data_IF_426913157154
#
_entry.id   IF_426913157154
#
_cell.length_a   1.000
_cell.length_b   1.000
_cell.length_c   1.000
_cell.angle_alpha   90.00
_cell.angle_beta   90.00
_cell.angle_gamma   90.00
#
_symmetry.space_group_name_H-M   'P 1'
#
loop_
_entity.id
_entity.type
_entity.pdbx_description
1 polymer ?
#
# COMPACT_ATOMS: atom_id res chain seq x y z
N UNK A 1 -42.38 34.66 37.67
CA UNK A 1 -42.82 35.69 36.83
C UNK A 1 -42.15 36.03 36.38
N UNK A 2 -41.79 35.84 34.79
CA UNK A 2 -41.83 36.20 33.60
C UNK A 2 -41.66 35.25 32.67
N UNK A 3 -42.53 34.82 31.87
CA UNK A 3 -42.44 34.24 30.49
C UNK A 3 -41.99 35.20 29.83
N UNK A 4 -40.86 34.84 28.20
CA UNK A 4 -40.83 35.14 27.43
C UNK A 4 -39.95 34.00 26.66
N UNK A 5 -40.95 33.22 25.57
CA UNK A 5 -40.45 32.55 24.44
C UNK A 5 -39.90 33.31 23.31
N UNK A 6 -39.06 33.55 22.82
CA UNK A 6 -38.89 33.38 21.43
C UNK A 6 -37.89 32.98 20.77
N UNK A 7 -38.41 32.34 19.46
CA UNK A 7 -37.71 31.21 18.11
C UNK A 7 -36.70 32.38 17.25
N UNK A 8 -35.47 32.31 16.86
CA UNK A 8 -34.93 32.48 16.17
C UNK A 8 -33.94 31.13 14.98
N UNK A 9 -34.89 30.12 14.16
CA UNK A 9 -34.25 29.59 13.39
C UNK A 9 -33.75 30.41 12.73
N UNK A 10 -31.96 30.28 12.83
CA UNK A 10 -31.06 30.81 11.53
C UNK A 10 -30.66 29.29 10.96
N UNK A 11 -31.25 29.08 10.15
CA UNK A 11 -31.15 27.62 9.01
C UNK A 11 -29.14 28.29 8.63
N UNK A 12 -28.17 27.79 9.17
CA UNK A 12 -27.09 27.62 8.85
C UNK A 12 -27.04 26.68 7.57
N UNK A 13 -26.93 27.69 6.32
CA UNK A 13 -27.27 26.69 4.75
C UNK A 13 -25.45 26.74 5.00
N UNK A 14 -25.62 25.21 5.10
CA UNK A 14 -24.18 24.40 5.37
C UNK A 14 -24.09 24.34 3.32
N UNK A 15 -23.35 25.28 3.14
CA UNK A 15 -22.67 25.40 1.87
C UNK A 15 -21.33 24.51 2.16
N UNK A 16 -22.07 22.97 1.54
CA UNK A 16 -21.34 22.03 0.94
C UNK A 16 -20.01 22.19 0.26
N UNK A 17 -19.00 22.14 0.38
CA UNK A 17 -17.35 22.62 -0.13
C UNK A 17 -18.15 21.77 -1.41
N UNK A 18 -17.77 21.90 -2.70
CA UNK A 18 -17.44 21.01 -3.88
C UNK A 18 -15.91 20.57 -3.49
N UNK A 19 -16.73 19.28 -3.20
CA UNK A 19 -15.41 18.17 -3.76
C UNK A 19 -14.57 18.30 -5.11
N UNK A 20 -13.91 18.76 -5.15
CA UNK A 20 -13.04 19.05 -5.45
C UNK A 20 -12.20 17.65 -5.79
N UNK A 21 -12.35 16.91 -6.38
CA UNK A 21 -11.57 15.56 -6.79
C UNK A 21 -10.41 15.99 -6.75
N UNK A 22 -9.45 15.84 -6.32
CA UNK A 22 -7.86 15.82 -6.40
C UNK A 22 -7.88 15.04 -7.81
N UNK A 23 -6.91 15.56 -8.35
CA UNK A 23 -6.41 14.70 -9.46
C UNK A 23 -5.74 13.35 -8.91
N UNK A 24 -5.53 12.36 -9.42
CA UNK A 24 -4.89 11.17 -8.95
C UNK A 24 -3.63 11.71 -9.20
N UNK A 25 -2.62 11.30 -8.69
CA UNK A 25 -0.99 11.14 -8.82
C UNK A 25 -0.43 10.68 -10.05
N UNK A 26 -0.09 11.47 -10.83
CA UNK A 26 0.64 10.56 -11.90
C UNK A 26 0.55 9.51 -12.01
N UNK A 27 2.01 9.00 -11.29
CA UNK A 27 2.22 7.39 -10.51
C UNK A 27 1.79 7.16 -8.56
N UNK A 28 0.67 6.29 -8.92
CA UNK A 28 -0.07 5.67 -7.72
C UNK A 28 1.41 5.07 -7.16
N UNK A 29 1.53 5.44 -5.56
CA UNK A 29 2.19 4.50 -5.27
C UNK A 29 1.82 4.47 -4.03
N UNK A 30 2.51 3.09 -3.40
CA UNK A 30 1.27 2.48 -2.13
C UNK A 30 2.98 1.74 -1.36
N UNK A 31 2.27 2.07 0.02
CA UNK A 31 3.94 1.36 1.04
C UNK A 31 3.12 -0.18 1.52
N UNK A 32 4.27 -1.11 1.57
CA UNK A 32 4.07 -2.41 1.68
C UNK A 32 4.37 -2.34 3.03
N UNK A 33 3.78 -2.75 4.38
CA UNK A 33 4.25 -2.52 5.60
C UNK A 33 4.15 -4.52 6.02
N UNK A 34 5.60 -4.53 6.51
CA UNK A 34 6.34 -6.00 6.90
C UNK A 34 6.60 -6.03 7.85
N UNK A 35 6.67 -5.10 8.88
CA UNK A 35 7.10 -4.88 10.25
C UNK A 35 6.25 -6.15 11.63
N UNK A 36 5.26 -6.54 10.70
CA UNK A 36 4.68 -7.66 11.08
C UNK A 36 4.79 -9.08 11.16
N UNK A 37 5.78 -8.77 10.04
CA UNK A 37 6.13 -10.53 9.32
C UNK A 37 7.63 -10.72 10.03
N UNK A 38 7.26 -12.22 10.18
CA UNK A 38 8.59 -12.57 11.02
C UNK A 38 9.88 -13.09 9.18
N UNK A 39 10.23 -12.44 8.34
CA UNK A 39 10.69 -12.41 6.77
C UNK A 39 11.82 -13.96 6.98
N UNK A 40 12.51 -13.68 8.25
CA UNK A 40 13.32 -15.26 8.31
C UNK A 40 12.63 -16.80 8.36
N UNK A 41 11.47 -16.60 8.06
CA UNK A 41 10.68 -17.82 8.01
C UNK A 41 10.10 -17.95 6.20
N UNK A 42 10.00 -19.14 5.77
CA UNK A 42 9.37 -18.95 4.49
C UNK A 42 7.98 -18.89 4.65
N UNK A 43 7.34 -18.59 5.02
CA UNK A 43 5.36 -18.37 5.66
C UNK A 43 5.47 -16.73 6.03
N UNK A 44 6.54 -16.24 6.50
CA UNK A 44 6.45 -14.98 6.74
C UNK A 44 7.21 -14.38 5.10
N UNK A 45 8.32 -14.34 4.51
CA UNK A 45 8.12 -14.08 2.82
C UNK A 45 7.50 -14.38 2.01
N UNK A 46 6.72 -15.63 2.04
CA UNK A 46 5.23 -15.80 1.14
C UNK A 46 4.33 -14.70 1.31
N UNK A 47 4.09 -14.43 2.08
CA UNK A 47 2.94 -13.32 3.41
C UNK A 47 3.60 -12.30 2.65
N UNK A 48 4.75 -11.55 2.55
CA UNK A 48 5.25 -10.34 2.44
C UNK A 48 4.93 -10.25 0.87
N UNK A 49 4.91 -11.41 -0.01
CA UNK A 49 5.54 -11.38 -1.48
C UNK A 49 3.91 -11.31 -1.81
N UNK A 50 2.63 -12.43 -1.28
CA UNK A 50 1.05 -11.91 -1.31
C UNK A 50 0.74 -10.51 -1.02
N UNK A 51 1.21 -9.97 -0.31
CA UNK A 51 0.98 -8.33 0.24
C UNK A 51 1.41 -7.31 -1.04
N UNK A 52 2.90 -8.04 -1.86
CA UNK A 52 3.16 -7.20 -2.75
C UNK A 52 2.28 -7.22 -4.19
N UNK A 53 1.74 -8.62 -4.30
CA UNK A 53 0.98 -8.75 -5.48
C UNK A 53 -0.10 -7.64 -5.42
N UNK A 54 -1.02 -8.11 -3.87
CA UNK A 54 -1.98 -7.42 -3.86
C UNK A 54 -1.92 -5.46 -4.03
N UNK A 55 -0.33 -5.29 -3.87
CA UNK A 55 -0.17 -3.62 -3.62
C UNK A 55 -0.08 -3.34 -5.27
N UNK A 56 0.36 -4.43 -6.33
CA UNK A 56 0.92 -4.15 -7.66
C UNK A 56 -0.62 -4.32 -8.12
N UNK A 57 -1.45 -4.93 -7.90
CA UNK A 57 -2.78 -4.66 -8.55
C UNK A 57 -3.60 -3.32 -8.17
N UNK A 58 -3.89 -2.93 -6.85
CA UNK A 58 -3.97 -1.34 -6.20
C UNK A 58 -3.01 -0.34 -7.69
N UNK A 59 -2.43 -0.40 -7.59
CA UNK A 59 -1.32 0.82 -8.35
C UNK A 59 -1.51 0.48 -10.00
N UNK A 60 -1.64 -0.84 -10.30
CA UNK A 60 -1.51 -0.69 -12.00
C UNK A 60 -3.31 -0.78 -11.74
N UNK A 61 -4.53 -0.79 -11.22
CA UNK A 61 -5.66 -0.63 -11.35
C UNK A 61 -6.55 -1.52 -12.14
N UNK A 62 -7.27 -1.42 -12.87
CA UNK A 62 -7.92 -2.12 -13.73
C UNK A 62 -8.89 -1.56 -14.74
N UNK A 63 -8.74 -2.40 -16.23
CA UNK A 63 -9.40 -1.65 -17.52
C UNK A 63 -10.06 -1.98 -17.54
N UNK A 64 -11.26 -1.42 -18.46
CA UNK A 64 -12.97 -1.18 -18.76
C UNK A 64 -12.91 -2.77 -19.59
N UNK A 65 -13.90 -3.65 -19.69
CA UNK A 65 -13.97 -4.61 -20.18
C UNK A 65 -14.01 -4.85 -21.93
N UNK A 66 -14.39 -3.89 -21.64
CA UNK A 66 -14.30 -3.53 -23.44
C UNK A 66 -13.24 -2.75 -24.07
N UNK A 67 -12.18 -2.74 -23.50
CA UNK A 67 -11.07 -2.12 -23.51
C UNK A 67 -9.64 -3.07 -23.58
N UNK A 68 -9.61 -3.75 -24.67
CA UNK A 68 -8.29 -4.57 -24.99
C UNK A 68 -7.02 -4.14 -24.83
N UNK A 69 -6.69 -2.96 -25.07
CA UNK A 69 -5.55 -2.03 -25.05
C UNK A 69 -5.14 -1.64 -23.88
N UNK A 70 -5.97 -1.16 -23.05
CA UNK A 70 -6.01 -0.75 -21.36
C UNK A 70 -5.56 -2.14 -20.85
N UNK A 71 -6.54 -3.18 -21.33
CA UNK A 71 -6.57 -4.78 -20.43
C UNK A 71 -4.55 -4.87 -21.01
N UNK A 72 -4.22 -4.93 -22.07
CA UNK A 72 -2.77 -5.45 -22.04
C UNK A 72 -1.78 -4.46 -21.19
N UNK A 73 -2.08 -2.91 -21.58
CA UNK A 73 -1.33 -1.97 -20.58
C UNK A 73 -1.21 -2.15 -18.97
N UNK A 74 -2.13 -2.95 -18.42
CA UNK A 74 -2.50 -3.02 -17.01
C UNK A 74 -1.43 -4.43 -16.93
N UNK A 75 -2.09 -5.39 -17.70
CA UNK A 75 -0.96 -6.46 -17.55
C UNK A 75 0.37 -6.16 -17.97
N UNK A 76 0.71 -5.43 -18.59
CA UNK A 76 1.82 -5.07 -18.88
C UNK A 76 2.37 -4.21 -17.23
N UNK A 77 1.75 -3.23 -17.70
CA UNK A 77 1.99 -2.60 -15.87
C UNK A 77 2.26 -3.58 -15.14
N UNK A 78 1.10 -4.53 -14.62
CA UNK A 78 1.87 -5.35 -13.36
C UNK A 78 3.03 -6.32 -13.02
N UNK A 79 3.29 -6.48 -14.87
CA UNK A 79 4.50 -7.43 -15.12
C UNK A 79 5.72 -6.69 -14.67
N UNK A 80 5.94 -5.48 -15.24
CA UNK A 80 6.84 -4.61 -14.52
C UNK A 80 7.26 -4.40 -13.24
N UNK A 81 5.96 -4.16 -12.82
CA UNK A 81 5.87 -3.12 -11.23
C UNK A 81 6.41 -4.38 -10.17
N UNK A 82 5.84 -5.82 -10.87
CA UNK A 82 6.00 -6.59 -10.13
C UNK A 82 7.26 -7.71 -9.97
N UNK A 83 8.17 -7.49 -10.79
CA UNK A 83 9.59 -7.12 -11.22
C UNK A 83 10.02 -6.61 -10.05
N UNK A 84 10.25 -5.51 -10.48
CA UNK A 84 10.73 -4.20 -9.50
C UNK A 84 10.81 -4.21 -8.02
N UNK A 85 9.07 -4.37 -7.52
CA UNK A 85 9.24 -4.60 -6.26
C UNK A 85 9.18 -6.04 -5.44
N UNK A 86 9.60 -6.98 -6.60
CA UNK A 86 9.95 -8.52 -6.27
C UNK A 86 11.12 -8.54 -5.53
N UNK A 87 11.80 -7.90 -7.01
CA UNK A 87 13.93 -7.30 -6.19
C UNK A 87 14.12 -6.65 -4.72
N UNK A 88 13.17 -5.32 -4.62
CA UNK A 88 12.82 -4.88 -3.39
C UNK A 88 12.83 -6.19 -2.12
N UNK A 89 11.85 -6.63 -2.52
CA UNK A 89 11.54 -7.54 -1.27
C UNK A 89 12.55 -8.56 -1.22
N UNK A 90 13.46 -9.09 -1.95
CA UNK A 90 14.59 -9.88 -2.05
C UNK A 90 15.69 -9.30 -0.81
N UNK A 91 15.64 -7.77 -1.06
CA UNK A 91 16.67 -7.34 -0.47
C UNK A 91 16.48 -7.18 0.91
N UNK A 92 15.26 -6.91 1.22
CA UNK A 92 14.38 -6.88 3.00
C UNK A 92 14.79 -8.35 3.25
N UNK A 93 14.10 -9.08 2.41
CA UNK A 93 13.79 -10.83 3.37
C UNK A 93 15.43 -10.69 3.09
N UNK A 94 16.83 -10.49 2.35
CA UNK A 94 17.69 -11.03 2.84
C UNK A 94 18.75 -10.23 3.79
N UNK A 95 18.10 -9.12 4.14
CA UNK A 95 18.52 -8.09 5.03
C UNK A 95 18.13 -9.02 6.27
N UNK A 96 16.56 -8.82 6.34
CA UNK A 96 16.48 -9.52 7.85
C UNK A 96 16.93 -11.10 8.12
N UNK A 97 17.46 -12.17 7.18
CA UNK A 97 18.36 -12.89 7.24
C UNK A 97 20.17 -12.62 8.36
N UNK A 98 20.21 -11.30 7.74
CA UNK A 98 21.90 -11.07 7.87
C UNK A 98 21.49 -10.54 9.91
N UNK A 99 20.38 -10.18 10.23
CA UNK A 99 20.46 -9.75 11.60
C UNK A 99 20.36 -10.90 12.63
N UNK A 100 20.70 -11.90 12.16
CA UNK A 100 21.74 -12.93 13.33
C UNK A 100 22.51 -12.10 14.07
N UNK A 101 22.43 -12.73 15.21
CA UNK A 101 24.03 -12.10 16.26
C UNK A 101 24.88 -13.01 15.15
N UNK A 102 25.96 -12.13 14.94
CA UNK A 102 27.75 -12.74 14.69
C UNK A 102 27.97 -13.64 15.91
N UNK A 103 28.53 -14.99 16.07
CA UNK A 103 28.78 -15.80 17.11
C UNK A 103 30.68 -15.53 16.98
N UNK A 104 30.89 -15.33 17.58
CA UNK A 104 33.04 -15.63 17.88
C UNK A 104 33.12 -16.28 18.83
N UNK A 105 33.96 -17.59 18.28
CA UNK A 105 34.12 -18.39 19.59
C UNK A 105 35.93 -18.44 18.96
N UNK A 106 36.49 -18.72 20.16
CA UNK A 106 38.22 -18.53 20.13
C UNK A 106 38.63 -20.38 19.40
N UNK A 107 39.49 -19.72 18.74
CA UNK A 107 40.30 -21.03 18.23
C UNK A 107 41.60 -21.16 18.95
N UNK A 108 40.74 -22.30 20.17
CA UNK A 108 42.09 -22.88 21.07
C UNK A 108 42.68 -24.00 20.73
N UNK A 109 43.86 -24.41 20.61
CA UNK A 109 44.44 -25.19 19.91
C UNK A 109 44.55 -26.47 20.64
#
# INVERSE_FOLDING_TARGET
MKKLLILATLAAASFGQPALARPAPANPTVVVQHSDLDLRTEAGARTLQHRIRHAVATVCGTASDFDIEGKNDVRQCRKDTRVLASAQAELVIAGAARDRAIQVSSIQK
#
